data_IF_862535237366
#
_entry.id   IF_862535237366
#
_cell.length_a   1.000
_cell.length_b   1.000
_cell.length_c   1.000
_cell.angle_alpha   90.00
_cell.angle_beta   90.00
_cell.angle_gamma   90.00
#
_symmetry.space_group_name_H-M   'P 1'
#
loop_
_entity.id
_entity.type
_entity.pdbx_description
1 polymer ?
#
# COMPACT_ATOMS: atom_id res chain seq x y z
N UNK A 1 -11.63 -0.71 11.58
CA UNK A 1 -10.39 -1.20 12.76
C UNK A 1 -9.58 -2.13 12.92
N UNK A 2 -9.86 -3.37 12.59
CA UNK A 2 -8.69 -4.11 12.27
C UNK A 2 -7.58 -4.40 10.92
N UNK A 3 -8.29 -4.02 9.80
CA UNK A 3 -6.72 -3.44 9.06
C UNK A 3 -5.92 -2.82 9.18
N UNK A 4 -6.46 -1.92 9.95
CA UNK A 4 -5.10 -1.01 10.42
C UNK A 4 -4.58 -1.53 11.07
N UNK A 5 -4.86 -2.83 12.68
CA UNK A 5 -3.84 -3.45 13.39
C UNK A 5 -3.19 -3.91 12.80
N UNK A 6 -3.65 -5.10 11.30
CA UNK A 6 -2.97 -5.64 10.77
C UNK A 6 -2.10 -5.36 9.46
N UNK A 7 -2.52 -3.75 9.06
CA UNK A 7 -1.21 -3.31 8.53
C UNK A 7 -0.17 -2.99 9.14
N UNK A 8 -0.16 -2.22 10.45
CA UNK A 8 0.52 -1.76 11.52
C UNK A 8 1.71 -2.79 11.63
N UNK A 9 1.18 -4.20 12.15
CA UNK A 9 1.79 -5.45 12.28
C UNK A 9 2.62 -5.98 11.33
N UNK A 10 2.27 -5.55 9.92
CA UNK A 10 3.14 -6.00 8.79
C UNK A 10 4.03 -4.61 8.72
N UNK A 11 3.84 -3.72 8.57
CA UNK A 11 4.74 -2.64 8.99
C UNK A 11 6.08 -2.81 9.50
N UNK A 12 5.75 -2.82 10.62
CA UNK A 12 6.70 -2.82 11.50
C UNK A 12 7.60 -4.47 11.40
N UNK A 13 7.01 -5.27 10.69
CA UNK A 13 7.62 -6.57 10.71
C UNK A 13 8.85 -6.06 9.53
N UNK A 14 8.26 -5.53 8.18
CA UNK A 14 9.20 -4.81 7.47
C UNK A 14 10.13 -3.71 7.72
N UNK A 15 9.75 -2.93 9.06
CA UNK A 15 10.66 -2.38 9.06
C UNK A 15 12.08 -3.01 9.70
N UNK A 16 11.78 -4.03 11.00
CA UNK A 16 12.55 -4.79 11.36
C UNK A 16 13.43 -5.60 10.26
N UNK A 17 12.83 -6.12 9.61
CA UNK A 17 13.70 -6.91 8.70
C UNK A 17 14.78 -6.14 7.74
N UNK A 18 14.15 -4.84 7.72
CA UNK A 18 15.21 -3.54 6.94
C UNK A 18 16.39 -3.29 7.49
N UNK A 19 15.72 -3.39 8.73
CA UNK A 19 17.06 -2.75 9.98
C UNK A 19 17.91 -3.96 10.28
N UNK A 20 17.34 -5.36 10.08
CA UNK A 20 18.18 -6.01 10.13
C UNK A 20 19.37 -6.98 8.67
N UNK A 21 18.77 -6.19 7.72
CA UNK A 21 19.63 -6.14 6.21
C UNK A 21 20.75 -5.74 6.37
N UNK A 22 20.35 -4.00 6.93
CA UNK A 22 21.30 -2.57 6.81
C UNK A 22 22.40 -3.13 7.70
N UNK A 23 22.24 -3.56 9.12
CA UNK A 23 22.75 -3.83 9.94
C UNK A 23 23.66 -5.08 9.65
N UNK A 24 23.46 -6.29 8.53
CA UNK A 24 24.43 -7.28 8.45
C UNK A 24 25.02 -6.91 7.23
N UNK A 25 24.87 -5.65 6.14
CA UNK A 25 25.74 -5.02 5.31
C UNK A 25 26.93 -4.41 5.45
N UNK A 26 26.53 -3.45 7.16
CA UNK A 26 27.56 -2.61 7.54
C UNK A 26 28.30 -3.71 8.46
N UNK A 27 28.36 -4.83 8.66
CA UNK A 27 28.70 -5.92 9.27
C UNK A 27 29.95 -6.30 8.28
N UNK A 28 29.69 -7.03 7.26
CA UNK A 28 30.08 -7.36 5.90
C UNK A 28 31.33 -6.02 5.50
N UNK A 29 30.46 -5.13 5.48
CA UNK A 29 31.71 -4.14 5.31
C UNK A 29 32.77 -3.62 5.92
N UNK A 30 32.46 -4.07 7.56
CA UNK A 30 33.59 -3.88 8.42
C UNK A 30 34.33 -4.93 7.83
N UNK A 31 34.02 -6.13 7.76
CA UNK A 31 34.85 -7.59 7.54
C UNK A 31 35.60 -7.44 6.71
N UNK A 32 35.03 -6.94 5.47
CA UNK A 32 35.95 -7.21 4.17
C UNK A 32 37.04 -6.02 4.35
N UNK A 33 36.82 -4.49 5.22
CA UNK A 33 38.10 -3.67 5.25
C UNK A 33 39.08 -3.88 6.22
N UNK A 34 38.72 -5.31 6.90
CA UNK A 34 40.00 -5.68 7.92
C UNK A 34 40.89 -7.05 6.76
N UNK A 35 40.02 -7.42 6.67
CA UNK A 35 40.51 -8.81 5.59
C UNK A 35 41.47 -8.02 4.58
N UNK A 36 40.75 -7.19 3.76
CA UNK A 36 41.71 -6.09 2.70
C UNK A 36 43.14 -5.85 3.52
N UNK A 37 43.56 -5.75 4.59
CA UNK A 37 44.70 -4.84 5.60
C UNK A 37 45.64 -6.23 6.11
N UNK A 38 44.95 -7.12 6.28
CA UNK A 38 45.62 -8.80 6.11
C UNK A 38 46.21 -9.44 5.34
N UNK A 39 45.61 -9.33 4.20
CA UNK A 39 46.33 -9.71 2.90
C UNK A 39 45.97 -11.11 2.48
N UNK A 40 44.81 -11.11 2.48
CA UNK A 40 43.87 -12.23 2.23
C UNK A 40 43.17 -12.71 1.22
N UNK A 41 43.44 -13.10 0.13
CA UNK A 41 42.18 -13.23 -1.42
C UNK A 41 40.79 -13.20 -0.99
N UNK A 42 39.98 -12.19 -1.50
CA UNK A 42 38.84 -11.87 -1.57
C UNK A 42 38.01 -12.99 -2.29
N UNK A 43 37.16 -14.17 -0.99
CA UNK A 43 36.35 -14.92 -1.90
C UNK A 43 34.95 -13.81 -2.50
N UNK A 44 34.46 -14.95 -3.28
CA UNK A 44 33.33 -13.93 -4.37
C UNK A 44 32.53 -13.84 -3.81
N UNK A 45 31.89 -12.46 -4.08
CA UNK A 45 30.42 -11.66 -3.84
C UNK A 45 29.29 -12.98 -3.30
N UNK A 46 28.75 -12.75 -2.78
CA UNK A 46 27.42 -13.60 -1.41
C UNK A 46 26.68 -12.78 -2.56
N UNK A 47 25.76 -12.85 -2.97
CA UNK A 47 24.35 -12.80 -3.77
C UNK A 47 23.75 -11.19 -2.55
N UNK A 48 23.44 -10.21 -3.24
CA UNK A 48 22.87 -9.27 -2.80
C UNK A 48 21.57 -9.91 -2.17
N UNK A 49 21.02 -10.34 -1.17
CA UNK A 49 20.09 -11.06 -0.68
C UNK A 49 18.80 -9.93 -0.81
N UNK A 50 18.51 -9.39 -1.89
CA UNK A 50 17.04 -8.37 -1.86
C UNK A 50 16.20 -8.65 -0.83
N UNK A 51 15.94 -7.43 -0.48
CA UNK A 51 15.18 -7.78 1.01
C UNK A 51 13.28 -7.87 0.18
N UNK A 52 13.07 -9.45 0.31
CA UNK A 52 11.63 -10.06 -0.23
C UNK A 52 10.21 -9.55 0.55
N UNK A 53 9.70 -7.83 0.30
CA UNK A 53 8.92 -7.11 1.22
C UNK A 53 7.50 -8.64 0.50
N UNK A 54 6.79 -8.91 1.71
CA UNK A 54 5.92 -9.77 1.86
C UNK A 54 4.86 -9.35 1.30
N UNK A 55 4.13 -10.05 -0.09
CA UNK A 55 2.77 -9.73 -0.61
C UNK A 55 1.83 -9.14 -0.44
N UNK A 56 1.59 -10.17 1.43
CA UNK A 56 0.56 -9.35 2.11
C UNK A 56 0.47 -8.03 2.46
N UNK A 57 1.61 -7.21 2.45
CA UNK A 57 1.38 -6.08 2.28
C UNK A 57 1.29 -4.77 1.56
N UNK A 58 1.46 -6.02 -0.20
CA UNK A 58 0.76 -4.50 -1.41
C UNK A 58 -0.37 -5.07 -0.93
N UNK A 59 -0.94 -6.44 -0.33
CA UNK A 59 -2.74 -6.76 -0.65
C UNK A 59 -3.32 -5.50 0.55
N UNK A 60 -2.70 -5.30 1.67
CA UNK A 60 -3.33 -4.19 2.63
C UNK A 60 -3.48 -3.08 2.25
N UNK A 61 -2.22 -3.08 1.72
CA UNK A 61 -2.18 -1.00 1.13
C UNK A 61 -3.16 -0.96 0.15
N UNK A 62 -3.35 -1.77 -0.89
CA UNK A 62 -4.34 -1.55 -1.83
C UNK A 62 -5.97 -1.73 -1.42
N UNK A 63 -5.98 -2.73 -0.47
CA UNK A 63 -7.18 -2.46 0.34
C UNK A 63 -7.28 -1.10 1.53
N UNK A 64 -6.16 -0.77 1.89
CA UNK A 64 -6.41 0.61 2.72
C UNK A 64 -6.98 1.72 1.82
N UNK A 65 -6.09 1.68 0.43
CA UNK A 65 -6.32 2.83 -0.04
C UNK A 65 -7.40 2.83 -0.88
N UNK A 66 -8.40 1.98 -1.24
CA UNK A 66 -9.77 1.71 -2.02
C UNK A 66 -10.54 2.22 -0.81
N UNK A 67 -10.50 1.77 0.69
CA UNK A 67 -11.20 2.09 1.79
C UNK A 67 -11.23 3.82 1.84
N UNK A 68 -10.00 4.22 1.61
CA UNK A 68 -9.68 5.80 1.77
C UNK A 68 -10.45 6.56 0.63
N UNK A 69 -10.29 6.12 -0.84
CA UNK A 69 -11.03 6.81 -1.63
C UNK A 69 -12.18 6.40 -1.93
N UNK A 70 -13.24 5.20 -1.46
CA UNK A 70 -14.97 5.33 -0.61
C UNK A 70 -15.10 6.20 0.23
N UNK A 71 -14.25 6.43 1.11
CA UNK A 71 -14.61 7.44 1.98
C UNK A 71 -14.97 8.66 1.23
N UNK A 72 -14.01 9.21 0.82
CA UNK A 72 -14.39 10.41 -0.20
C UNK A 72 -15.51 10.84 -1.12
N UNK A 73 -15.90 9.31 -1.51
CA UNK A 73 -17.31 9.61 -1.99
C UNK A 73 -18.73 9.44 -1.29
N UNK A 74 -18.38 8.98 0.44
CA UNK A 74 -19.55 9.28 0.94
C UNK A 74 -20.76 10.08 1.09
N UNK A 75 -20.04 11.53 0.99
CA UNK A 75 -20.87 12.61 1.00
C UNK A 75 -21.97 12.53 -0.31
N UNK A 76 -21.42 12.61 -1.31
CA UNK A 76 -22.27 12.30 -2.84
C UNK A 76 -22.57 11.13 -3.19
N UNK A 77 -22.57 9.93 -2.57
CA UNK A 77 -23.80 8.85 -2.17
C UNK A 77 -25.11 9.53 -1.20
N UNK A 78 -24.58 10.33 0.06
CA UNK A 78 -25.72 10.41 0.88
C UNK A 78 -26.27 11.37 0.28
N UNK A 79 -26.18 12.28 -0.93
CA UNK A 79 -26.79 13.05 -1.37
C UNK A 79 -27.82 12.63 -2.64
N UNK A 80 -26.67 11.80 -3.53
CA UNK A 80 -27.95 10.49 -4.26
C UNK A 80 -28.77 9.43 -3.97
N UNK A 81 -28.57 9.18 -2.72
CA UNK A 81 -29.69 8.33 -2.24
C UNK A 81 -30.78 9.10 -1.08
N UNK A 82 -30.61 10.59 -1.43
CA UNK A 82 -31.73 11.14 -0.67
C UNK A 82 -33.15 11.16 -1.32
N UNK A 83 -34.29 10.77 -0.44
CA UNK A 83 -35.40 9.84 -0.99
C UNK A 83 -36.13 11.33 -1.62
N UNK A 84 -35.34 12.38 -1.21
CA UNK A 84 -36.05 13.36 -2.20
C UNK A 84 -35.56 13.30 -3.62
N UNK A 85 -35.02 12.71 -4.22
CA UNK A 85 -35.11 12.79 -5.45
C UNK A 85 -35.70 12.23 -5.90
N UNK A 86 -35.79 12.45 -7.27
CA UNK A 86 -37.40 12.29 -8.27
C UNK A 86 -36.54 12.09 -9.37
N UNK A 87 -37.54 11.74 -10.52
CA UNK A 87 -37.25 11.47 -12.09
C UNK A 87 -36.32 12.97 -12.85
N UNK A 88 -37.03 14.05 -12.18
CA UNK A 88 -36.74 15.37 -12.72
C UNK A 88 -35.64 16.34 -12.61
N UNK A 89 -34.71 15.10 -11.27
CA UNK A 89 -33.66 15.21 -10.79
C UNK A 89 -32.25 14.64 -11.53
N UNK A 90 -32.96 13.41 -11.56
CA UNK A 90 -31.82 12.36 -12.19
C UNK A 90 -32.10 12.96 -13.91
N UNK A 91 -32.64 13.72 -14.58
CA UNK A 91 -32.94 13.78 -15.71
C UNK A 91 -32.09 14.81 -15.87
N UNK A 92 -31.51 16.04 -14.97
CA UNK A 92 -30.73 16.87 -14.60
C UNK A 92 -29.21 16.35 -14.71
N UNK A 93 -29.54 15.46 -13.86
CA UNK A 93 -27.54 15.20 -13.47
C UNK A 93 -27.27 14.45 -14.74
N UNK A 94 -28.34 13.40 -15.43
CA UNK A 94 -27.64 13.07 -16.56
C UNK A 94 -27.21 13.92 -17.56
N UNK A 95 -28.33 15.14 -18.36
CA UNK A 95 -27.44 15.95 -19.04
C UNK A 95 -25.95 16.48 -18.40
N UNK A 96 -25.85 16.98 -17.55
CA UNK A 96 -24.65 17.35 -16.81
C UNK A 96 -23.90 16.10 -16.90
N UNK A 97 -23.94 15.01 -16.54
CA UNK A 97 -22.85 14.20 -16.86
C UNK A 97 -22.70 12.98 -17.85
N UNK A 98 -23.75 13.72 -19.04
CA UNK A 98 -23.34 13.04 -19.95
C UNK A 98 -23.65 11.48 -20.46
N UNK A 99 -24.25 10.88 -19.41
CA UNK A 99 -24.61 9.37 -19.11
C UNK A 99 -25.43 9.20 -18.39
N UNK A 100 -26.46 7.89 -18.38
CA UNK A 100 -27.71 7.90 -17.40
C UNK A 100 -27.21 7.59 -15.59
N UNK A 101 -27.34 8.12 -14.95
CA UNK A 101 -26.87 8.55 -13.80
C UNK A 101 -28.38 7.56 -12.82
N UNK A 102 -29.38 7.48 -12.81
CA UNK A 102 -30.76 6.89 -12.90
C UNK A 102 -30.35 5.35 -11.82
N UNK A 103 -30.25 5.14 -10.63
CA UNK A 103 -30.26 3.71 -10.35
C UNK A 103 -31.22 3.11 -11.32
N UNK A 104 -30.59 2.05 -11.60
CA UNK A 104 -31.02 0.46 -12.59
C UNK A 104 -31.77 -0.53 -11.59
N UNK A 105 -31.64 -0.17 -10.36
CA UNK A 105 -32.11 -1.42 -9.45
C UNK A 105 -33.05 -0.97 -8.26
N UNK A 106 -34.41 -1.93 -8.73
CA UNK A 106 -35.00 -2.22 -7.95
C UNK A 106 -35.19 -3.62 -8.01
#
# INVERSE_FOLDING_TARGET
RELFKIQKVFNQKVKKMQMEMEEMDREKKKKKRLQDEDGEEATPEVEEETLRIPEAVNIINTSMESIKQFKEVIPVIAIMCNPGIRKRHWDKMNEIAGFNLTPDTG
#
